data_IF_778651929925
#
_entry.id   IF_778651929925
#
_cell.length_a   1.000
_cell.length_b   1.000
_cell.length_c   1.000
_cell.angle_alpha   90.00
_cell.angle_beta   90.00
_cell.angle_gamma   90.00
#
_symmetry.space_group_name_H-M   'P 1'
#
loop_
_entity.id
_entity.type
_entity.pdbx_description
1 polymer ?
#
# COMPACT_ATOMS: atom_id res chain seq x y z
N UNK A 1 -4.80 24.48 18.13
CA UNK A 1 -3.98 23.37 17.93
C UNK A 1 -4.10 22.58 17.33
N UNK A 2 -3.15 22.69 15.75
CA UNK A 2 -3.12 22.63 14.21
C UNK A 2 -4.21 20.97 13.58
N UNK A 3 -3.62 20.27 14.34
CA UNK A 3 -4.71 18.67 13.90
C UNK A 3 -6.64 18.99 14.34
N UNK A 4 -6.80 19.78 15.55
CA UNK A 4 -8.18 20.24 15.74
C UNK A 4 -8.68 20.88 14.89
N UNK A 5 -8.00 21.92 14.54
CA UNK A 5 -8.40 23.04 12.98
C UNK A 5 -8.40 22.16 11.79
N UNK A 6 -8.03 20.56 12.06
CA UNK A 6 -8.32 19.91 10.84
C UNK A 6 -9.24 19.26 10.91
N UNK A 7 -9.74 19.02 11.97
CA UNK A 7 -11.46 18.10 12.33
C UNK A 7 -10.69 16.92 12.77
N UNK A 8 -9.31 16.65 13.96
CA UNK A 8 -9.42 15.49 14.52
C UNK A 8 -9.23 16.40 16.29
N UNK A 9 -10.10 15.69 16.43
CA UNK A 9 -10.43 15.93 17.93
C UNK A 9 -10.64 14.88 19.02
N UNK A 10 -10.87 15.22 20.51
CA UNK A 10 -11.35 14.01 21.40
C UNK A 10 -10.56 12.83 21.28
N UNK A 11 -11.01 11.57 21.48
CA UNK A 11 -10.37 10.18 21.23
C UNK A 11 -9.82 10.10 20.22
N UNK A 12 -10.27 10.66 19.30
CA UNK A 12 -9.28 10.56 17.86
C UNK A 12 -8.23 11.46 17.63
N UNK A 13 -8.22 11.80 18.37
CA UNK A 13 -6.75 13.24 18.30
C UNK A 13 -6.26 11.93 19.12
N UNK A 14 -6.18 11.47 20.49
CA UNK A 14 -5.78 10.78 21.09
C UNK A 14 -4.95 9.56 20.93
N UNK A 15 -6.02 8.92 19.86
CA UNK A 15 -5.50 7.69 19.39
C UNK A 15 -4.32 8.03 18.74
N UNK A 16 -4.40 9.21 17.44
CA UNK A 16 -4.07 9.48 16.55
C UNK A 16 -2.71 9.55 17.15
N UNK A 17 -2.35 10.29 18.38
CA UNK A 17 -0.69 10.54 18.96
C UNK A 17 -0.75 9.55 19.50
N UNK A 18 -1.48 8.51 20.50
CA UNK A 18 -0.91 7.19 20.59
C UNK A 18 -0.24 6.34 19.97
N UNK A 19 -0.86 6.19 18.98
CA UNK A 19 -0.04 5.57 17.61
C UNK A 19 0.67 5.17 17.35
N UNK A 20 0.86 7.03 17.03
CA UNK A 20 2.49 7.41 16.53
C UNK A 20 2.71 8.51 17.25
N UNK A 21 3.52 8.25 18.26
CA UNK A 21 3.78 9.53 19.30
C UNK A 21 4.74 10.25 18.98
N UNK A 22 5.96 9.47 17.84
CA UNK A 22 6.87 10.28 16.90
C UNK A 22 7.07 11.54 16.29
N UNK A 23 5.34 11.65 16.16
CA UNK A 23 4.80 12.94 15.23
C UNK A 23 4.93 13.97 16.20
N UNK A 24 5.03 14.32 17.38
CA UNK A 24 5.15 15.42 18.62
C UNK A 24 6.43 15.75 18.29
N UNK A 25 7.69 14.44 17.82
CA UNK A 25 8.72 15.42 17.57
C UNK A 25 9.32 15.94 16.44
N UNK A 26 8.42 16.42 16.07
CA UNK A 26 8.69 16.44 14.55
C UNK A 26 8.06 18.40 14.45
N UNK A 27 8.30 19.41 13.92
CA UNK A 27 8.56 20.83 13.57
C UNK A 27 7.00 20.71 13.28
N UNK A 28 6.09 21.98 13.60
CA UNK A 28 4.83 21.77 13.26
C UNK A 28 4.79 23.10 11.90
N UNK A 29 5.97 23.83 11.68
CA UNK A 29 6.33 24.77 11.27
C UNK A 29 6.81 24.42 9.64
N UNK A 30 7.88 23.72 9.98
CA UNK A 30 8.75 22.94 9.16
C UNK A 30 8.74 21.59 8.47
N UNK A 31 7.81 20.83 8.83
CA UNK A 31 7.63 19.23 8.76
C UNK A 31 5.88 19.38 8.12
N UNK A 32 5.56 19.59 9.87
CA UNK A 32 3.89 19.00 9.61
C UNK A 32 3.24 20.07 9.27
N UNK A 33 2.70 21.08 8.81
CA UNK A 33 1.77 22.17 7.96
C UNK A 33 1.95 22.48 6.73
N UNK A 34 3.81 22.41 6.36
CA UNK A 34 3.94 22.59 5.10
C UNK A 34 3.40 20.87 4.03
N UNK A 35 3.81 19.71 4.86
CA UNK A 35 3.77 18.38 4.25
C UNK A 35 1.71 18.32 4.13
N UNK A 36 1.49 18.65 5.05
CA UNK A 36 -0.18 18.37 5.17
C UNK A 36 -1.17 19.41 3.93
N UNK A 37 0.05 20.67 3.78
CA UNK A 37 -1.23 21.39 2.68
C UNK A 37 -0.58 20.64 0.89
N UNK A 38 1.41 20.20 1.07
CA UNK A 38 1.45 19.51 -0.08
C UNK A 38 -0.12 18.28 -0.13
N UNK A 39 -0.18 17.36 0.92
CA UNK A 39 -0.73 16.00 0.48
C UNK A 39 -2.60 16.61 0.58
N UNK A 40 -2.78 17.99 1.41
CA UNK A 40 -4.11 18.44 1.04
C UNK A 40 -4.19 18.92 -0.72
N UNK A 41 -3.36 19.65 -1.52
CA UNK A 41 -3.35 19.60 -2.84
C UNK A 41 -3.29 18.25 -3.90
N UNK A 42 -2.59 17.47 -3.34
CA UNK A 42 -3.23 16.02 -3.94
C UNK A 42 -4.07 15.08 -3.68
N UNK A 43 -4.94 15.76 -2.77
CA UNK A 43 -6.03 14.27 -1.83
C UNK A 43 -6.93 15.14 -1.96
N UNK A 44 -6.80 16.73 -2.10
CA UNK A 44 -8.30 17.43 -2.69
C UNK A 44 -9.04 17.54 -1.42
N UNK A 45 -8.61 17.52 -0.27
CA UNK A 45 -9.36 17.71 1.27
C UNK A 45 -8.84 17.30 2.14
N UNK A 46 -8.89 18.56 3.67
CA UNK A 46 -8.42 17.93 5.20
C UNK A 46 -8.93 16.67 5.56
N UNK A 47 -10.09 15.96 5.32
CA UNK A 47 -10.68 14.59 6.03
C UNK A 47 -9.98 13.97 5.31
N UNK A 48 -9.25 13.71 4.31
CA UNK A 48 -8.23 13.00 2.81
C UNK A 48 -7.38 12.65 3.55
N UNK A 49 -6.46 13.93 4.16
CA UNK A 49 -5.15 14.24 4.36
C UNK A 49 -5.50 13.62 5.93
N UNK A 50 -6.35 13.71 6.75
CA UNK A 50 -6.58 12.76 8.23
C UNK A 50 -6.96 11.25 8.04
N UNK A 51 -7.94 10.94 7.25
CA UNK A 51 -8.11 9.74 6.95
C UNK A 51 -6.08 8.79 6.49
N UNK A 52 -5.50 9.23 5.73
CA UNK A 52 -4.30 8.80 5.41
C UNK A 52 -3.32 8.86 6.20
N UNK A 53 -3.18 9.95 7.51
CA UNK A 53 -2.21 9.95 8.34
C UNK A 53 -2.45 9.06 9.69
N UNK A 54 -3.73 9.09 9.50
CA UNK A 54 -4.18 7.97 10.55
C UNK A 54 -3.61 6.57 10.12
N UNK A 55 -3.55 6.00 9.40
CA UNK A 55 -2.69 4.98 8.68
C UNK A 55 -1.68 5.23 8.67
N UNK A 56 -0.32 5.90 8.28
CA UNK A 56 0.79 6.25 8.70
C UNK A 56 1.06 7.56 8.95
N UNK A 57 1.27 8.58 10.04
CA UNK A 57 1.90 9.53 10.59
C UNK A 57 3.16 9.84 9.91
N UNK A 58 4.13 8.96 9.60
CA UNK A 58 5.39 8.97 9.21
C UNK A 58 5.42 9.87 8.03
N UNK A 59 4.30 10.14 7.04
CA UNK A 59 4.43 10.51 5.94
C UNK A 59 4.98 11.70 5.81
N UNK A 60 4.38 12.82 6.90
CA UNK A 60 4.37 13.88 7.22
C UNK A 60 5.62 14.31 7.56
N UNK A 61 7.22 13.51 7.82
CA UNK A 61 8.39 13.83 7.87
C UNK A 61 8.64 14.54 6.40
N UNK A 62 9.67 15.81 6.33
CA UNK A 62 10.13 16.07 5.33
C UNK A 62 10.80 15.17 4.34
N UNK A 63 11.76 14.39 4.97
CA UNK A 63 12.44 13.13 4.34
C UNK A 63 11.29 12.24 3.57
N UNK A 64 9.89 12.00 4.54
CA UNK A 64 9.39 11.04 3.55
C UNK A 64 8.48 11.27 2.49
N UNK A 65 8.11 12.52 2.94
CA UNK A 65 7.76 13.42 1.83
C UNK A 65 8.19 13.46 0.78
N UNK A 66 9.01 13.78 0.22
CA UNK A 66 10.23 13.89 -1.08
C UNK A 66 10.02 12.11 -0.93
N UNK A 67 10.17 11.03 -0.86
CA UNK A 67 10.20 9.70 -1.30
C UNK A 67 8.87 9.77 -2.14
N UNK A 68 7.40 9.57 -1.22
CA UNK A 68 6.37 9.83 -1.75
C UNK A 68 6.20 10.99 -2.80
N UNK A 69 6.66 12.17 -2.91
CA UNK A 69 6.30 12.78 -4.06
C UNK A 69 7.41 12.51 -5.05
N UNK A 70 8.65 11.60 -5.03
CA UNK A 70 8.84 10.71 -6.34
C UNK A 70 8.73 9.23 -6.87
N UNK A 71 8.18 8.61 -5.92
CA UNK A 71 7.08 7.95 -6.62
C UNK A 71 5.51 7.93 -6.77
N UNK A 72 5.01 9.28 -6.65
CA UNK A 72 3.65 9.66 -7.32
C UNK A 72 3.90 10.27 -8.50
N UNK A 73 5.28 10.90 -8.45
CA UNK A 73 5.49 11.40 -10.05
C UNK A 73 5.89 10.33 -10.97
N UNK A 74 6.52 9.16 -10.60
CA UNK A 74 6.76 7.97 -11.23
C UNK A 74 5.39 7.18 -12.10
N UNK A 75 4.70 7.25 -11.02
CA UNK A 75 3.46 6.52 -11.04
C UNK A 75 2.68 7.62 -12.12
N UNK A 76 2.48 8.76 -12.25
CA UNK A 76 1.97 9.56 -12.80
C UNK A 76 2.70 9.62 -14.58
N UNK A 77 4.13 9.69 -14.13
CA UNK A 77 4.56 9.55 -15.67
C UNK A 77 4.47 8.06 -16.58
N UNK A 78 3.98 7.07 -15.56
CA UNK A 78 3.99 5.94 -16.27
C UNK A 78 2.24 5.87 -16.69
N UNK A 79 1.95 7.24 -16.72
CA UNK A 79 0.51 7.10 -17.25
C UNK A 79 -0.93 6.68 -16.34
N UNK A 80 -0.41 6.21 -14.74
CA UNK A 80 -1.33 5.69 -13.92
C UNK A 80 -2.47 6.75 -13.44
N UNK A 81 -3.77 5.88 -13.44
CA UNK A 81 -4.86 7.78 -13.40
C UNK A 81 -4.60 8.12 -11.91
N UNK A 82 -5.10 9.15 -11.81
CA UNK A 82 -4.80 10.42 -10.92
C UNK A 82 -5.65 10.41 -9.75
N UNK A 83 -6.80 9.69 -9.91
CA UNK A 83 -7.65 9.20 -9.28
C UNK A 83 -8.03 7.85 -8.35
N UNK A 84 -7.25 7.05 -9.05
CA UNK A 84 -6.56 6.05 -8.86
C UNK A 84 -4.71 6.22 -7.48
N UNK A 85 -4.19 6.86 -8.28
CA UNK A 85 -2.76 7.62 -7.31
C UNK A 85 -3.61 7.81 -6.01
N UNK A 86 -4.58 8.60 -6.05
CA UNK A 86 -5.26 9.40 -4.64
C UNK A 86 -5.42 8.50 -3.82
N UNK A 87 -6.88 7.17 -4.17
CA UNK A 87 -7.11 6.82 -3.37
C UNK A 87 -6.53 5.65 -2.81
N UNK A 88 -5.42 5.67 -3.64
CA UNK A 88 -3.85 4.46 -2.72
C UNK A 88 -2.88 5.28 -2.05
N UNK A 89 -3.26 6.34 -1.93
CA UNK A 89 -2.07 7.35 -1.00
C UNK A 89 -3.13 7.18 0.53
N UNK A 90 -4.49 7.52 0.16
CA UNK A 90 -4.95 7.55 1.55
C UNK A 90 -5.51 6.45 1.93
N UNK A 91 -4.99 5.39 1.17
CA UNK A 91 -5.66 3.99 2.09
C UNK A 91 -4.26 2.93 2.52
N UNK A 92 -3.20 3.38 1.74
CA UNK A 92 -1.90 2.86 2.20
C UNK A 92 -0.58 3.95 1.68
N UNK A 93 -0.95 4.81 2.44
CA UNK A 93 0.85 5.75 2.29
C UNK A 93 1.72 4.90 2.27
N UNK A 94 1.88 4.17 3.62
CA UNK A 94 3.24 3.27 3.75
C UNK A 94 3.61 2.80 2.20
N UNK A 95 3.24 2.15 1.54
CA UNK A 95 3.82 1.54 -0.04
C UNK A 95 4.23 2.63 -0.86
N UNK A 96 4.03 4.00 -0.49
CA UNK A 96 4.94 5.33 -1.34
C UNK A 96 5.93 5.76 -0.66
N UNK A 97 6.61 4.97 0.82
CA UNK A 97 7.70 5.28 1.29
C UNK A 97 8.92 4.34 0.79
N UNK A 98 8.53 3.68 0.00
CA UNK A 98 9.53 2.76 -0.48
C UNK A 98 10.17 3.63 -1.04
N UNK A 99 11.64 2.38 -1.21
CA UNK A 99 12.43 2.71 -1.80
C UNK A 99 12.72 3.31 -3.02
N UNK A 100 13.05 4.65 -4.07
CA UNK A 100 12.79 4.78 -5.43
C UNK A 100 12.66 4.00 -6.13
N UNK A 101 14.19 3.21 -6.17
CA UNK A 101 14.86 2.18 -6.95
C UNK A 101 14.04 0.72 -7.24
N UNK A 102 13.82 0.23 -5.53
CA UNK A 102 13.19 -0.52 -5.58
C UNK A 102 11.68 -0.39 -6.28
N UNK A 103 10.65 0.84 -6.10
CA UNK A 103 9.50 0.92 -6.75
C UNK A 103 9.72 0.72 -7.66
N UNK A 104 10.65 1.55 -8.49
CA UNK A 104 10.65 1.50 -9.95
C UNK A 104 10.76 -0.45 -10.55
N UNK A 105 11.78 -0.83 -9.73
CA UNK A 105 11.83 -2.03 -10.09
C UNK A 105 10.62 -3.52 -9.76
N UNK A 106 9.18 -2.61 -8.50
CA UNK A 106 8.40 -3.02 -8.95
C UNK A 106 6.95 -3.23 -9.35
N UNK A 107 7.27 -1.80 -9.97
CA UNK A 107 6.45 -1.15 -10.86
C UNK A 107 6.60 -1.95 -12.75
N UNK A 108 8.18 -2.64 -12.73
CA UNK A 108 8.13 -2.54 -14.28
C UNK A 108 8.01 -3.96 -14.02
N UNK A 109 8.61 -4.95 -12.86
CA UNK A 109 7.97 -6.15 -12.52
C UNK A 109 6.38 -6.78 -12.68
N UNK A 110 5.46 -5.24 -12.54
CA UNK A 110 4.12 -5.56 -12.55
C UNK A 110 3.61 -5.48 -14.06
N UNK A 111 4.59 -5.03 -14.38
CA UNK A 111 3.88 -4.58 -15.97
C UNK A 111 4.84 -5.66 -16.92
N UNK A 112 5.94 -6.42 -16.63
CA UNK A 112 6.18 -7.62 -17.21
C UNK A 112 5.29 -8.60 -16.51
N UNK A 113 4.74 -8.54 -15.49
CA UNK A 113 3.08 -9.97 -15.00
C UNK A 113 2.05 -9.57 -15.45
N UNK A 114 1.93 -8.22 -16.98
CA UNK A 114 1.02 -8.25 -17.97
C UNK A 114 -0.03 -7.59 -16.44
N UNK A 115 0.04 -6.46 -15.88
CA UNK A 115 -0.99 -5.66 -15.34
C UNK A 115 -1.57 -4.71 -16.04
N UNK A 116 -2.45 -4.39 -16.07
CA UNK A 116 -3.02 -3.18 -16.91
C UNK A 116 -2.81 -1.43 -15.56
N UNK A 117 -1.99 -0.77 -16.31
CA UNK A 117 -1.66 0.57 -15.24
C UNK A 117 -2.85 1.30 -15.06
N UNK A 118 -3.89 0.79 -15.89
CA UNK A 118 -5.46 1.92 -15.52
C UNK A 118 -6.00 1.70 -14.90
N UNK A 119 -5.73 0.28 -14.49
CA UNK A 119 -6.72 -0.27 -13.71
C UNK A 119 -6.37 -0.74 -11.94
N UNK A 120 -7.03 -0.31 -10.92
CA UNK A 120 -6.88 -0.48 -9.52
C UNK A 120 -5.79 -1.79 -8.95
N UNK A 121 -5.92 -2.50 -9.45
CA UNK A 121 -5.20 -4.08 -9.42
C UNK A 121 -3.87 -3.68 -9.39
N UNK A 122 -3.35 -2.99 -9.93
CA UNK A 122 -1.63 -2.49 -10.46
C UNK A 122 -1.40 -2.06 -8.61
N UNK A 123 -2.00 -1.32 -8.23
CA UNK A 123 -1.78 -0.46 -7.32
C UNK A 123 -2.28 -1.20 -6.10
N UNK A 124 -3.20 -2.46 -5.79
CA UNK A 124 -2.58 -2.77 -5.22
C UNK A 124 -2.01 -4.40 -5.13
N UNK A 125 -1.12 -4.67 -6.38
CA UNK A 125 0.38 -4.94 -6.74
C UNK A 125 1.55 -4.43 -6.34
N UNK A 126 1.40 -3.05 -6.55
CA UNK A 126 2.39 -2.49 -5.82
C UNK A 126 2.06 -2.43 -4.14
N UNK A 127 1.24 -2.26 -3.39
CA UNK A 127 1.00 -2.48 -2.14
C UNK A 127 1.78 -3.91 -1.93
N UNK A 128 0.88 -4.75 -2.06
CA UNK A 128 1.80 -6.82 -2.55
C UNK A 128 3.40 -6.57 -2.16
N UNK A 129 3.71 -6.00 -3.36
CA UNK A 129 5.12 -5.79 -3.13
C UNK A 129 5.90 -4.96 -2.43
N UNK A 130 5.17 -3.83 -2.06
CA UNK A 130 6.02 -3.29 -0.93
C UNK A 130 5.91 -3.55 0.18
N UNK A 131 4.94 -4.70 0.70
CA UNK A 131 4.72 -5.33 2.06
C UNK A 131 5.46 -6.76 2.36
N UNK A 132 6.10 -6.93 1.24
CA UNK A 132 6.52 -8.27 1.24
C UNK A 132 8.05 -8.35 1.15
N UNK A 133 9.08 -9.18 1.09
CA UNK A 133 10.48 -9.70 0.90
C UNK A 133 10.47 -10.29 -0.16
N UNK A 134 11.45 -10.32 -1.36
CA UNK A 134 11.17 -11.15 -2.49
C UNK A 134 11.56 -12.82 -1.58
N UNK A 135 12.12 -12.57 -0.42
CA UNK A 135 11.86 -14.70 0.14
C UNK A 135 10.41 -14.49 0.61
N UNK A 136 9.32 -13.89 0.99
CA UNK A 136 8.12 -14.00 1.07
C UNK A 136 7.47 -14.50 0.30
N UNK A 137 7.60 -13.38 -1.30
CA UNK A 137 6.89 -13.91 -2.18
C UNK A 137 7.63 -15.08 -2.96
N UNK A 138 8.97 -15.93 -2.57
CA UNK A 138 9.44 -16.84 -3.54
C UNK A 138 8.64 -18.11 -2.56
N UNK A 139 8.70 -18.01 -1.23
CA UNK A 139 7.92 -18.84 -0.45
C UNK A 139 6.75 -19.36 -0.12
N UNK A 140 5.64 -17.79 -0.68
CA UNK A 140 4.37 -18.21 -1.45
C UNK A 140 4.05 -18.94 -2.05
N UNK A 141 4.81 -18.55 -3.68
CA UNK A 141 4.71 -18.95 -4.60
C UNK A 141 5.27 -20.64 -4.39
N UNK A 142 6.02 -21.02 -3.64
CA UNK A 142 6.06 -22.55 -3.31
C UNK A 142 5.18 -23.74 -2.95
N UNK A 143 4.65 -22.71 -1.48
CA UNK A 143 3.19 -23.13 -0.84
C UNK A 143 2.24 -22.70 -2.40
N UNK A 144 1.95 -22.39 -3.11
CA UNK A 144 0.62 -22.66 -4.27
C UNK A 144 1.55 -24.23 -5.20
N UNK A 145 2.88 -24.03 -5.62
CA UNK A 145 3.05 -25.10 -6.09
C UNK A 145 3.15 -26.58 -5.46
N UNK A 146 3.23 -26.40 -4.61
CA UNK A 146 2.50 -27.61 -3.55
C UNK A 146 1.53 -27.94 -3.58
N UNK A 147 0.91 -27.35 -4.19
CA UNK A 147 -1.42 -27.49 -4.42
C UNK A 147 -1.15 -27.93 -5.69
N UNK A 148 -0.37 -28.33 -6.47
CA UNK A 148 -0.01 -28.25 -7.88
C UNK A 148 -0.42 -27.00 -9.04
N UNK A 149 -0.18 -25.62 -8.31
CA UNK A 149 -0.91 -24.53 -9.37
C UNK A 149 1.05 -24.63 -10.35
N UNK A 150 0.72 -23.95 -11.37
CA UNK A 150 2.03 -23.82 -12.16
C UNK A 150 2.49 -22.55 -11.59
N UNK A 151 3.25 -21.75 -12.19
CA UNK A 151 3.79 -20.41 -12.17
C UNK A 151 2.82 -19.69 -12.62
N UNK A 152 1.89 -19.81 -14.02
CA UNK A 152 1.17 -19.24 -14.78
C UNK A 152 0.29 -18.81 -13.89
N UNK A 153 -0.62 -19.80 -13.61
CA UNK A 153 -1.75 -20.10 -12.77
C UNK A 153 -1.79 -18.90 -11.00
N UNK A 154 -0.61 -19.24 -10.77
CA UNK A 154 0.09 -18.22 -9.89
C UNK A 154 -0.22 -16.66 -10.50
N UNK A 155 0.73 -16.28 -11.15
CA UNK A 155 0.77 -14.93 -11.54
C UNK A 155 -0.67 -14.07 -11.97
N UNK A 156 -1.53 -15.52 -12.84
CA UNK A 156 -2.83 -15.31 -13.14
C UNK A 156 -3.76 -14.48 -11.64
N UNK A 157 -3.28 -15.82 -10.93
CA UNK A 157 -4.34 -15.39 -9.72
C UNK A 157 -3.72 -14.18 -9.18
N UNK A 158 -2.32 -13.77 -8.74
CA UNK A 158 -2.15 -12.32 -8.29
C UNK A 158 -2.48 -11.61 -9.19
N UNK A 159 -2.79 -11.47 -10.21
CA UNK A 159 -3.09 -10.28 -11.50
C UNK A 159 -4.60 -10.06 -11.40
N UNK A 160 -5.19 -10.82 -11.06
CA UNK A 160 -6.72 -10.61 -10.61
C UNK A 160 -7.03 -10.25 -9.12
N UNK A 161 -6.24 -10.60 -8.26
CA UNK A 161 -6.25 -10.27 -6.96
C UNK A 161 -4.92 -10.35 -6.34
N UNK A 162 -4.28 -9.37 -6.40
CA UNK A 162 -2.93 -9.39 -5.07
C UNK A 162 -2.88 -9.79 -4.23
N UNK A 163 -4.22 -9.98 -3.56
CA UNK A 163 -4.30 -10.31 -1.56
C UNK A 163 -4.09 -11.67 -1.77
N UNK A 164 -4.29 -12.13 -2.62
CA UNK A 164 -3.37 -13.78 -2.57
C UNK A 164 -2.35 -14.16 -1.93
N UNK A 165 -1.59 -13.20 -2.38
CA UNK A 165 0.06 -13.32 -2.08
C UNK A 165 0.06 -12.43 -0.68
N UNK A 166 -0.74 -11.20 -0.14
CA UNK A 166 -0.52 -10.64 1.18
C UNK A 166 -0.76 -11.68 2.13
N UNK A 167 -1.78 -12.50 2.22
CA UNK A 167 -1.85 -13.00 3.63
C UNK A 167 -0.60 -14.18 3.83
N UNK A 168 -0.90 -14.80 5.38
CA UNK A 168 0.31 -15.27 5.76
C UNK A 168 0.39 -16.89 4.70
N UNK A 169 1.39 -17.24 4.82
CA UNK A 169 1.27 -19.08 4.55
C UNK A 169 0.08 -19.79 5.21
N UNK A 170 0.45 -20.07 6.08
CA UNK A 170 -1.09 -20.46 6.89
C UNK A 170 -2.07 -20.11 6.91
N UNK A 171 -2.86 -19.11 6.37
CA UNK A 171 -3.66 -18.54 5.85
C UNK A 171 -4.05 -19.49 4.47
N UNK A 172 -2.70 -19.53 3.58
CA UNK A 172 -3.09 -19.58 2.17
C UNK A 172 -3.31 -21.30 2.06
N UNK A 173 -2.37 -21.84 3.11
CA UNK A 173 -2.65 -23.66 3.62
C UNK A 173 -4.10 -23.69 3.83
N UNK A 174 -4.24 -23.24 4.19
CA UNK A 174 -5.81 -23.68 5.66
C UNK A 174 -7.15 -23.53 4.69
N UNK A 175 -6.82 -22.58 3.46
CA UNK A 175 -8.01 -22.18 2.55
C UNK A 175 -7.56 -23.05 1.63
N UNK A 176 -6.50 -23.61 1.40
CA UNK A 176 -6.40 -24.69 0.11
C UNK A 176 -6.56 -25.98 -0.14
N UNK A 177 -6.23 -26.18 1.40
CA UNK A 177 -7.01 -27.09 1.96
C UNK A 177 -8.43 -27.65 2.65
N UNK A 178 -9.09 -26.72 2.37
CA UNK A 178 -10.52 -26.66 2.83
C UNK A 178 -10.93 -26.88 0.91
N UNK A 179 -10.42 -26.21 0.00
CA UNK A 179 -11.17 -26.17 -1.42
C UNK A 179 -10.48 -27.27 -2.03
N UNK A 180 -9.31 -27.64 -1.98
CA UNK A 180 -9.14 -29.10 -2.40
C UNK A 180 -9.18 -30.16 -1.95
N UNK A 181 -9.46 -30.53 -0.66
CA UNK A 181 -9.51 -31.83 0.28
C UNK A 181 -11.00 -31.64 1.20
N UNK A 182 -11.74 -30.88 1.39
CA UNK A 182 -12.72 -31.27 1.79
C UNK A 182 -13.96 -30.24 1.05
N UNK A 183 -14.09 -29.28 0.60
CA UNK A 183 -14.94 -28.84 -0.44
C UNK A 183 -15.22 -29.46 -2.06
N UNK A 184 -14.55 -30.30 -2.66
CA UNK A 184 -14.63 -31.28 -3.72
C UNK A 184 -14.77 -32.36 -3.36
N UNK A 185 -14.62 -32.64 -2.30
CA UNK A 185 -15.10 -34.06 -1.75
C UNK A 185 -16.28 -34.01 -1.09
N UNK A 186 -17.02 -33.19 -0.89
CA UNK A 186 -18.29 -32.92 -0.86
C UNK A 186 -19.55 -32.57 -1.83
N UNK A 187 -18.61 -32.82 -2.66
CA UNK A 187 -19.44 -32.79 -4.02
C UNK A 187 -19.31 -34.44 -4.78
#
# INVERSE_FOLDING_TARGET
MFFKSKGLYGVDLANFISINPTILKQSFNKDIIPSFDIFKSIVQSDQNVIKMIKRNSWVLCSNQLKRVMVNLEFLRNQGVPHTNICKYLIDQPRAFLENANRFKEIVEKLQDMGFNHLQTTFLKGIVGFTAMSEANWKNKMDVYKRWGWSEDHIQTAFRKNPQCMTVSEKKIMAVMNFLVNKWVTSL
#
